data_IF_030047730975
#
_entry.id   IF_030047730975
#
_cell.length_a   1.000
_cell.length_b   1.000
_cell.length_c   1.000
_cell.angle_alpha   90.00
_cell.angle_beta   90.00
_cell.angle_gamma   90.00
#
_symmetry.space_group_name_H-M   'P 1'
#
loop_
_entity.id
_entity.type
_entity.pdbx_description
1 polymer ?
#
# COMPACT_ATOMS: atom_id res chain seq x y z
N UNK A 1 -23.14 -1.11 -17.76
CA UNK A 1 -21.65 -1.17 -18.27
C UNK A 1 -20.62 -0.32 -17.44
N UNK A 2 -20.36 -0.59 -16.31
CA UNK A 2 -19.12 0.10 -15.70
C UNK A 2 -17.87 0.39 -16.30
N UNK A 3 -17.45 1.02 -16.90
CA UNK A 3 -16.06 1.53 -17.34
C UNK A 3 -14.93 1.09 -17.04
N UNK A 4 -14.44 -0.19 -16.93
CA UNK A 4 -13.29 -0.38 -16.49
C UNK A 4 -12.22 0.02 -16.25
N UNK A 5 -12.18 0.88 -15.55
CA UNK A 5 -10.96 2.22 -14.96
C UNK A 5 -9.91 0.71 -15.02
N UNK A 6 -8.60 0.80 -15.62
CA UNK A 6 -7.26 -0.02 -15.78
C UNK A 6 -6.64 0.45 -14.46
N UNK A 7 -6.39 -0.27 -13.59
CA UNK A 7 -5.67 -0.05 -12.73
C UNK A 7 -4.30 -0.49 -13.34
N UNK A 8 -3.48 0.37 -12.57
CA UNK A 8 -1.96 0.60 -13.38
C UNK A 8 -1.14 0.95 -12.62
N UNK A 9 0.20 0.53 -12.20
CA UNK A 9 1.70 1.12 -11.49
C UNK A 9 2.15 1.66 -12.36
N UNK A 10 2.90 2.81 -11.87
CA UNK A 10 3.55 3.93 -12.64
C UNK A 10 2.86 4.16 -14.34
N UNK A 11 1.74 4.26 -14.61
CA UNK A 11 1.14 4.02 -15.91
C UNK A 11 1.25 2.86 -17.05
N UNK A 12 1.76 1.91 -15.93
CA UNK A 12 2.22 0.43 -17.16
C UNK A 12 1.26 -0.81 -16.09
N UNK A 13 0.45 -0.92 -17.35
CA UNK A 13 -0.54 -2.58 -16.54
C UNK A 13 0.31 -3.30 -15.80
N UNK A 14 -0.71 -3.75 -14.89
CA UNK A 14 -0.06 -4.98 -14.02
C UNK A 14 0.19 -6.18 -15.10
N UNK A 15 1.61 -6.57 -15.06
CA UNK A 15 2.09 -7.89 -14.98
C UNK A 15 1.39 -9.16 -14.32
N UNK A 16 0.23 -9.87 -14.50
CA UNK A 16 0.05 -11.08 -13.28
C UNK A 16 0.84 -12.29 -13.04
N UNK A 17 2.25 -11.97 -13.81
CA UNK A 17 3.47 -12.77 -13.77
C UNK A 17 4.61 -12.12 -12.94
N UNK A 18 3.94 -11.20 -13.05
CA UNK A 18 5.66 -10.76 -12.36
C UNK A 18 5.72 -10.58 -10.85
N UNK A 19 6.63 -10.47 -10.53
CA UNK A 19 7.05 -10.14 -8.48
C UNK A 19 6.95 -8.53 -8.14
N UNK A 20 5.79 -8.47 -7.64
CA UNK A 20 5.68 -6.99 -6.76
C UNK A 20 6.76 -6.85 -5.32
N UNK A 21 7.05 -5.62 -5.11
CA UNK A 21 7.59 -5.32 -3.32
C UNK A 21 6.43 -4.44 -3.01
N UNK A 22 5.51 -5.15 -1.74
CA UNK A 22 4.54 -4.62 -0.77
C UNK A 22 5.39 -3.92 0.35
N UNK A 23 4.80 -2.60 0.74
CA UNK A 23 5.07 -2.49 2.26
C UNK A 23 3.72 -2.44 3.48
N UNK A 24 3.65 -3.02 4.13
CA UNK A 24 2.59 -3.07 5.21
C UNK A 24 2.73 -3.56 6.39
N UNK A 25 1.21 -3.56 7.37
CA UNK A 25 1.77 -3.65 8.54
C UNK A 25 1.88 -5.32 8.96
N UNK A 26 2.68 -5.76 10.05
CA UNK A 26 2.58 -6.93 10.50
C UNK A 26 1.34 -7.45 10.82
N UNK A 27 0.17 -6.57 11.12
CA UNK A 27 -1.03 -6.98 11.17
C UNK A 27 -2.19 -7.57 10.18
N UNK A 28 -1.91 -6.53 9.06
CA UNK A 28 -2.34 -6.84 7.80
C UNK A 28 -1.36 -8.09 7.04
N UNK A 29 -0.37 -8.77 7.32
CA UNK A 29 0.41 -9.12 6.76
C UNK A 29 -0.01 -10.82 7.34
N UNK A 30 -0.24 -10.94 8.66
CA UNK A 30 -0.53 -12.00 9.47
C UNK A 30 -2.11 -12.54 9.20
N UNK A 31 -2.38 -11.88 8.00
CA UNK A 31 -3.84 -12.10 8.31
C UNK A 31 -4.76 -10.87 8.84
N UNK A 32 -4.85 -10.34 9.24
CA UNK A 32 -5.14 -8.91 10.24
C UNK A 32 -6.42 -8.96 8.77
N UNK A 33 -7.33 -8.52 9.26
CA UNK A 33 -8.83 -7.49 8.49
C UNK A 33 -8.90 -8.42 7.05
N UNK A 34 -8.92 -9.85 7.56
CA UNK A 34 -9.12 -11.17 6.48
C UNK A 34 -8.10 -11.05 5.20
N UNK A 35 -6.76 -10.12 5.20
CA UNK A 35 -6.00 -10.22 4.53
C UNK A 35 -4.82 -11.34 4.04
N UNK A 36 -5.49 -12.69 3.45
CA UNK A 36 -5.42 -13.88 3.30
C UNK A 36 -4.17 -14.18 2.55
N UNK A 37 -4.57 -12.96 1.58
CA UNK A 37 -3.51 -13.35 0.29
C UNK A 37 -2.13 -12.91 0.39
N UNK A 38 -1.37 -12.80 1.78
CA UNK A 38 -0.14 -12.64 2.05
C UNK A 38 0.68 -13.22 2.67
N UNK A 39 -0.43 -14.54 3.03
CA UNK A 39 -0.16 -15.93 3.71
C UNK A 39 1.28 -16.54 3.08
N UNK A 40 1.85 -16.63 2.00
CA UNK A 40 2.55 -16.97 0.98
C UNK A 40 3.60 -16.12 0.43
N UNK A 41 4.49 -15.21 1.19
CA UNK A 41 5.33 -14.63 -0.23
C UNK A 41 6.75 -14.96 -0.15
N UNK A 42 6.94 -14.36 -1.08
CA UNK A 42 8.54 -15.14 -1.59
C UNK A 42 9.86 -14.53 -0.93
N UNK A 43 9.51 -13.33 -0.36
CA UNK A 43 10.65 -13.11 1.09
C UNK A 43 9.59 -12.09 1.78
N UNK A 44 10.12 -11.80 3.02
CA UNK A 44 10.08 -10.96 3.84
C UNK A 44 10.89 -9.96 4.46
N UNK A 45 11.24 -8.79 4.93
CA UNK A 45 12.22 -8.27 5.34
C UNK A 45 11.22 -7.42 6.11
N UNK A 46 11.47 -8.02 7.66
CA UNK A 46 10.65 -6.99 8.79
C UNK A 46 11.35 -5.68 9.02
N UNK A 47 10.87 -4.67 9.20
CA UNK A 47 11.53 -2.89 9.66
C UNK A 47 11.80 -2.93 10.79
N UNK A 48 10.80 -3.61 11.81
CA UNK A 48 11.01 -3.50 13.45
C UNK A 48 11.04 -2.38 13.58
N UNK A 49 10.16 -1.53 12.66
CA UNK A 49 9.38 -0.38 12.65
C UNK A 49 8.29 -0.04 13.01
N UNK A 50 7.65 0.59 13.98
CA UNK A 50 6.05 1.20 14.08
C UNK A 50 5.56 1.77 13.37
N UNK A 51 4.28 1.90 12.81
CA UNK A 51 4.19 3.14 11.93
C UNK A 51 3.74 3.83 12.38
N UNK A 52 3.18 4.09 13.98
CA UNK A 52 3.17 5.59 14.57
C UNK A 52 5.10 6.21 14.60
N UNK A 53 5.82 5.77 14.15
CA UNK A 53 6.80 6.35 15.03
C UNK A 53 7.57 6.78 13.01
N UNK A 54 7.26 6.33 12.22
CA UNK A 54 7.61 6.59 10.82
C UNK A 54 6.40 7.88 11.07
N UNK A 55 5.37 7.90 11.14
CA UNK A 55 4.39 8.98 11.22
C UNK A 55 5.04 10.02 12.01
N UNK A 56 5.17 9.79 12.98
CA UNK A 56 6.59 10.98 14.20
C UNK A 56 7.62 11.71 13.73
N UNK A 57 8.64 11.05 12.35
CA UNK A 57 9.50 11.24 12.19
C UNK A 57 9.82 11.75 11.14
N UNK A 58 8.40 11.48 10.52
CA UNK A 58 7.84 12.28 8.76
C UNK A 58 7.75 13.84 9.39
N UNK A 59 6.45 13.82 10.23
CA UNK A 59 5.98 14.97 10.79
C UNK A 59 7.09 15.90 11.37
N UNK A 60 7.77 15.40 12.04
CA UNK A 60 9.16 16.23 12.40
C UNK A 60 10.18 16.60 11.51
N UNK A 61 10.28 16.09 10.19
CA UNK A 61 10.88 16.40 8.74
C UNK A 61 10.14 17.77 8.50
N UNK A 62 8.82 17.89 8.33
CA UNK A 62 7.98 18.51 7.20
C UNK A 62 7.41 19.63 8.46
N UNK A 63 7.75 21.32 8.21
CA UNK A 63 6.60 22.40 8.76
C UNK A 63 5.41 22.33 8.75
N UNK A 64 4.79 22.14 7.12
CA UNK A 64 3.55 22.09 7.38
C UNK A 64 3.00 20.81 5.71
N UNK A 65 1.84 20.13 6.63
CA UNK A 65 0.96 19.27 6.26
C UNK A 65 0.21 20.14 4.98
N UNK A 66 0.74 19.36 3.70
CA UNK A 66 0.39 19.71 2.29
C UNK A 66 -0.53 18.87 1.86
N UNK A 67 -2.10 18.37 2.28
CA UNK A 67 -3.13 17.98 1.55
C UNK A 67 -3.20 17.84 0.34
N UNK A 68 -3.19 16.80 -0.48
CA UNK A 68 -3.47 16.92 -2.12
C UNK A 68 -4.20 15.73 -2.36
N UNK A 69 -5.51 16.38 -3.22
CA UNK A 69 -6.31 15.42 -3.42
C UNK A 69 -5.78 14.65 -4.95
N UNK A 70 -5.38 13.02 -4.70
CA UNK A 70 -4.39 12.47 -5.47
C UNK A 70 -4.86 11.20 -6.44
N UNK A 71 -6.82 11.12 -5.95
CA UNK A 71 -7.40 9.72 -6.47
C UNK A 71 -6.82 8.69 -6.34
N UNK A 72 -6.71 8.46 -4.59
CA UNK A 72 -6.03 7.50 -3.80
C UNK A 72 -7.01 6.37 -3.42
N UNK A 73 -8.34 6.69 -3.96
CA UNK A 73 -9.68 5.91 -4.16
C UNK A 73 -10.48 5.88 -5.12
N UNK A 74 -11.01 4.81 -5.88
CA UNK A 74 -12.02 5.54 -6.66
C UNK A 74 -13.53 4.52 -6.16
N UNK A 75 -14.28 5.21 -5.55
CA UNK A 75 -15.88 4.93 -5.65
C UNK A 75 -16.82 4.39 -6.58
N UNK A 76 -16.84 3.02 -6.92
CA UNK A 76 -17.81 2.12 -8.03
C UNK A 76 -19.16 1.99 -7.29
N UNK A 77 -19.77 2.31 -8.31
CA UNK A 77 -21.42 2.25 -6.82
C UNK A 77 -21.60 0.80 -8.05
#
# INVERSE_FOLDING_TARGET
MVKSDSFTIHGKPIDPKATYQVCTSDFLMYGGDGMTFFANPINVHETDYLIRNTLIDYFKKIDTLQAQKDKRFIFVD
#
